data_IF_671128342104
#
_entry.id   IF_671128342104
#
_cell.length_a   1.000
_cell.length_b   1.000
_cell.length_c   1.000
_cell.angle_alpha   90.00
_cell.angle_beta   90.00
_cell.angle_gamma   90.00
#
_symmetry.space_group_name_H-M   'P 1'
#
loop_
_entity.id
_entity.type
_entity.pdbx_description
1 polymer ?
#
# COMPACT_ATOMS: atom_id res chain seq x y z
N UNK A 1 -46.79 105.88 -3.96
CA UNK A 1 -47.06 104.24 -4.11
C UNK A 1 -47.45 103.94 -5.39
N UNK A 2 -47.23 104.04 -6.33
CA UNK A 2 -47.21 103.49 -7.61
C UNK A 2 -45.99 102.75 -8.22
N UNK A 3 -44.91 104.32 -7.84
CA UNK A 3 -43.38 104.03 -8.24
C UNK A 3 -42.79 102.49 -7.89
N UNK A 4 -43.18 102.79 -6.09
CA UNK A 4 -42.44 101.72 -5.54
C UNK A 4 -42.25 99.84 -5.65
N UNK A 5 -44.12 99.72 -6.26
CA UNK A 5 -44.41 98.68 -7.16
C UNK A 5 -44.02 98.15 -7.86
N UNK A 6 -43.38 99.17 -8.70
CA UNK A 6 -43.30 98.60 -10.19
C UNK A 6 -42.03 98.40 -9.95
N UNK A 7 -40.95 98.94 -8.89
CA UNK A 7 -39.42 98.56 -8.90
C UNK A 7 -39.10 97.32 -8.50
N UNK A 8 -40.53 96.90 -7.32
CA UNK A 8 -40.12 96.14 -6.50
C UNK A 8 -40.79 94.40 -8.12
N UNK A 9 -42.08 94.72 -8.89
CA UNK A 9 -41.96 93.46 -9.72
C UNK A 9 -40.79 93.52 -10.38
N UNK A 10 -40.52 94.56 -10.86
CA UNK A 10 -38.93 94.51 -11.85
C UNK A 10 -38.16 94.02 -10.92
N UNK A 11 -37.88 94.16 -9.89
CA UNK A 11 -36.60 93.01 -9.44
C UNK A 11 -37.02 91.93 -8.75
N UNK A 12 -38.27 91.74 -9.06
CA UNK A 12 -38.84 90.01 -8.46
C UNK A 12 -39.02 89.22 -9.76
N UNK A 13 -39.38 90.11 -10.72
CA UNK A 13 -39.28 89.69 -12.29
C UNK A 13 -37.50 88.85 -12.43
N UNK A 14 -36.90 89.84 -12.51
CA UNK A 14 -35.10 89.82 -12.81
C UNK A 14 -34.31 88.47 -12.10
N UNK A 15 -35.28 88.89 -10.46
CA UNK A 15 -34.91 87.33 -9.60
C UNK A 15 -35.43 86.25 -10.21
N UNK A 16 -36.35 86.27 -10.83
CA UNK A 16 -37.32 84.99 -11.19
C UNK A 16 -36.60 84.60 -12.79
N UNK A 17 -36.10 85.41 -13.78
CA UNK A 17 -35.62 84.91 -14.72
C UNK A 17 -33.59 84.33 -13.84
N UNK A 18 -33.22 84.89 -13.56
CA UNK A 18 -31.90 84.81 -12.70
C UNK A 18 -31.91 83.14 -12.03
N UNK A 19 -33.00 82.63 -11.74
CA UNK A 19 -33.28 81.91 -11.07
C UNK A 19 -33.74 80.75 -12.01
N UNK A 20 -34.55 80.74 -12.89
CA UNK A 20 -34.84 79.95 -14.10
C UNK A 20 -33.59 79.43 -14.78
N UNK A 21 -32.58 80.54 -14.98
CA UNK A 21 -31.47 80.27 -15.81
C UNK A 21 -30.70 79.38 -14.91
N UNK A 22 -30.48 79.81 -13.91
CA UNK A 22 -29.64 78.51 -12.52
C UNK A 22 -30.50 76.94 -12.62
N UNK A 23 -31.65 77.34 -12.78
CA UNK A 23 -32.19 75.80 -12.83
C UNK A 23 -31.71 74.88 -13.55
N UNK A 24 -31.67 75.73 -15.10
CA UNK A 24 -31.88 74.79 -16.04
C UNK A 24 -30.12 74.33 -16.33
N UNK A 25 -29.02 75.06 -15.57
CA UNK A 25 -27.85 74.72 -15.52
C UNK A 25 -27.55 73.64 -14.82
N UNK A 26 -28.38 73.69 -13.38
CA UNK A 26 -28.25 72.27 -12.59
C UNK A 26 -29.17 71.11 -13.06
N UNK A 27 -29.74 71.16 -13.68
CA UNK A 27 -30.55 70.15 -14.60
C UNK A 27 -30.20 69.69 -15.41
N UNK A 28 -29.04 70.53 -16.14
CA UNK A 28 -28.10 69.66 -17.61
C UNK A 28 -27.08 68.95 -16.87
N UNK A 29 -26.17 69.88 -15.81
CA UNK A 29 -25.04 69.20 -15.23
C UNK A 29 -25.56 67.82 -14.66
N UNK A 30 -26.43 67.19 -13.91
CA UNK A 30 -26.79 66.04 -13.31
C UNK A 30 -27.55 65.56 -14.19
N UNK A 31 -27.66 65.64 -15.76
CA UNK A 31 -28.13 64.93 -16.63
C UNK A 31 -27.07 64.28 -17.67
N UNK A 32 -25.87 65.39 -17.64
CA UNK A 32 -24.39 64.68 -17.78
C UNK A 32 -23.53 63.87 -16.87
N UNK A 33 -23.70 64.10 -15.89
CA UNK A 33 -23.31 63.30 -14.94
C UNK A 33 -23.63 61.99 -14.80
N UNK A 34 -25.01 61.81 -14.99
CA UNK A 34 -26.00 60.20 -14.99
C UNK A 34 -25.44 59.39 -16.27
N UNK A 35 -25.70 60.36 -17.45
CA UNK A 35 -25.25 59.84 -18.36
C UNK A 35 -23.96 58.97 -18.59
N UNK A 36 -22.72 59.97 -18.10
CA UNK A 36 -21.64 59.41 -17.77
C UNK A 36 -21.57 58.37 -17.12
N UNK A 37 -22.16 58.12 -15.91
CA UNK A 37 -22.55 56.87 -14.95
C UNK A 37 -22.77 55.57 -15.81
N UNK A 38 -23.77 56.04 -16.67
CA UNK A 38 -24.33 54.78 -17.36
C UNK A 38 -23.10 54.62 -18.47
N UNK A 39 -22.56 55.15 -18.81
CA UNK A 39 -21.68 54.84 -20.30
C UNK A 39 -20.85 54.28 -19.14
N UNK A 40 -20.30 54.52 -18.37
CA UNK A 40 -19.41 53.90 -17.54
C UNK A 40 -19.48 52.40 -16.58
N UNK A 41 -20.36 52.18 -16.84
CA UNK A 41 -21.65 50.91 -15.92
C UNK A 41 -21.29 49.81 -17.50
N UNK A 42 -21.74 50.44 -18.37
CA UNK A 42 -22.26 50.26 -20.18
C UNK A 42 -20.78 49.21 -20.63
N UNK A 43 -20.21 49.80 -19.94
CA UNK A 43 -18.59 49.35 -20.85
C UNK A 43 -17.71 48.98 -19.93
N UNK A 44 -17.98 48.84 -18.22
CA UNK A 44 -17.46 47.92 -17.65
C UNK A 44 -18.03 46.53 -17.73
N UNK A 45 -19.57 46.35 -17.68
CA UNK A 45 -19.71 45.34 -18.24
C UNK A 45 -19.93 44.39 -19.53
N UNK A 46 -19.75 45.10 -20.54
CA UNK A 46 -19.02 45.08 -21.78
C UNK A 46 -17.83 43.94 -21.82
N UNK A 47 -16.45 45.05 -21.26
CA UNK A 47 -15.67 44.44 -21.05
C UNK A 47 -15.49 42.88 -19.92
N UNK A 48 -16.29 43.07 -18.44
CA UNK A 48 -16.43 42.23 -17.67
C UNK A 48 -17.26 40.51 -18.90
N UNK A 49 -18.38 41.05 -19.77
CA UNK A 49 -18.61 40.11 -20.69
C UNK A 49 -17.67 39.32 -21.52
N UNK A 50 -16.75 40.25 -22.54
CA UNK A 50 -15.65 39.88 -23.02
C UNK A 50 -14.62 39.22 -22.51
N UNK A 51 -14.61 39.29 -21.09
CA UNK A 51 -13.66 38.31 -20.06
C UNK A 51 -13.81 37.09 -20.03
N UNK A 52 -15.36 37.10 -19.51
CA UNK A 52 -15.85 35.65 -19.39
C UNK A 52 -16.09 34.79 -20.73
N UNK A 53 -16.72 35.33 -21.74
CA UNK A 53 -16.75 34.88 -23.20
C UNK A 53 -15.25 33.89 -23.62
N UNK A 54 -13.94 35.02 -23.35
CA UNK A 54 -12.51 34.29 -23.51
C UNK A 54 -12.14 33.24 -22.55
N UNK A 55 -12.60 33.45 -21.46
CA UNK A 55 -12.16 32.43 -20.54
C UNK A 55 -12.81 31.17 -20.81
N UNK A 56 -14.50 31.08 -20.95
CA UNK A 56 -14.77 29.89 -21.86
C UNK A 56 -14.46 29.41 -22.60
N UNK A 57 -14.28 30.20 -23.90
CA UNK A 57 -13.76 29.72 -25.10
C UNK A 57 -12.30 28.78 -24.71
N UNK A 58 -11.44 29.63 -23.73
CA UNK A 58 -9.93 29.32 -23.48
C UNK A 58 -10.34 27.85 -22.68
N UNK A 59 -11.41 27.58 -21.67
CA UNK A 59 -11.58 26.31 -21.00
C UNK A 59 -11.63 25.54 -22.17
N UNK A 60 -12.99 25.87 -22.67
CA UNK A 60 -13.31 24.76 -23.60
C UNK A 60 -11.59 24.22 -24.83
N UNK A 61 -11.38 25.27 -24.84
CA UNK A 61 -10.25 24.99 -25.97
C UNK A 61 -9.01 24.43 -24.73
N UNK A 62 -8.79 24.62 -23.81
CA UNK A 62 -7.68 23.28 -23.32
C UNK A 62 -8.70 22.35 -22.69
N UNK A 63 -9.72 22.33 -22.50
CA UNK A 63 -10.40 21.01 -22.59
C UNK A 63 -10.75 19.90 -23.55
N UNK A 64 -10.18 20.26 -24.79
CA UNK A 64 -10.10 19.96 -25.77
C UNK A 64 -8.54 19.17 -26.32
N UNK A 65 -7.35 20.42 -25.82
CA UNK A 65 -6.54 19.69 -25.86
C UNK A 65 -5.74 19.56 -25.24
N UNK A 66 -6.32 18.98 -23.89
CA UNK A 66 -6.47 17.89 -22.95
C UNK A 66 -6.62 16.83 -22.98
N UNK A 67 -7.43 16.69 -24.17
CA UNK A 67 -7.84 15.44 -24.89
C UNK A 67 -7.02 14.17 -24.79
N UNK A 68 -5.72 13.97 -24.50
CA UNK A 68 -5.16 13.74 -24.14
C UNK A 68 -5.02 13.04 -22.52
N UNK A 69 -5.17 14.14 -21.89
CA UNK A 69 -4.30 13.76 -20.39
C UNK A 69 -6.01 13.05 -19.46
N UNK A 70 -7.24 13.35 -19.86
CA UNK A 70 -8.33 12.90 -18.98
C UNK A 70 -8.17 11.08 -19.49
N UNK A 71 -7.79 10.75 -20.92
CA UNK A 71 -7.58 9.28 -20.62
C UNK A 71 -6.43 8.48 -20.44
N UNK A 72 -5.28 9.57 -19.87
CA UNK A 72 -4.03 8.75 -18.82
C UNK A 72 -4.27 9.09 -17.68
N UNK A 73 -5.57 9.99 -17.21
CA UNK A 73 -5.47 10.10 -15.16
C UNK A 73 -6.72 8.65 -15.56
N UNK A 74 -7.85 8.17 -16.12
CA UNK A 74 -7.95 7.11 -16.38
C UNK A 74 -7.27 5.85 -16.83
N UNK A 75 -6.76 5.94 -17.67
CA UNK A 75 -5.90 4.51 -17.43
C UNK A 75 -4.79 4.26 -16.76
N UNK A 76 -3.91 5.45 -15.90
CA UNK A 76 -2.76 5.00 -14.97
C UNK A 76 -3.46 4.83 -13.71
N UNK A 77 -4.42 5.72 -13.43
CA UNK A 77 -5.29 5.06 -12.31
C UNK A 77 -5.09 3.73 -11.52
N UNK A 78 -5.98 2.79 -12.28
CA UNK A 78 -5.94 1.61 -12.23
C UNK A 78 -4.91 0.98 -12.75
N UNK A 79 -4.82 0.75 -14.09
CA UNK A 79 -3.56 -0.21 -14.76
C UNK A 79 -2.54 -0.13 -14.43
N UNK A 80 -1.74 0.92 -14.24
CA UNK A 80 -0.22 1.41 -13.96
C UNK A 80 0.64 1.01 -12.33
N UNK A 81 -1.02 0.87 -11.56
CA UNK A 81 -0.14 0.47 -10.37
C UNK A 81 -0.65 -1.16 -10.22
N UNK A 82 -1.47 -1.57 -11.21
CA UNK A 82 -1.28 -3.29 -11.09
C UNK A 82 -0.09 -3.99 -11.73
N UNK A 83 0.25 -2.96 -12.91
CA UNK A 83 1.36 -3.24 -13.38
C UNK A 83 2.95 -3.13 -12.63
N UNK A 84 2.70 -2.29 -11.79
CA UNK A 84 3.78 -1.82 -10.77
C UNK A 84 3.77 -2.89 -10.06
N UNK A 85 2.52 -3.19 -9.32
CA UNK A 85 2.67 -4.00 -8.15
C UNK A 85 2.71 -5.47 -8.46
N UNK A 86 2.84 -5.60 -9.74
CA UNK A 86 3.33 -7.00 -10.41
C UNK A 86 4.91 -6.99 -10.97
N UNK A 87 4.93 -6.52 -10.82
CA UNK A 87 6.57 -5.71 -11.09
C UNK A 87 7.33 -6.13 -9.79
N UNK A 88 6.80 -5.43 -9.05
CA UNK A 88 7.65 -5.55 -7.83
C UNK A 88 7.15 -6.43 -6.90
N UNK A 89 6.46 -7.67 -7.17
CA UNK A 89 6.12 -9.26 -6.59
C UNK A 89 7.20 -9.52 -7.74
N UNK A 90 7.42 -9.83 -8.63
CA UNK A 90 8.08 -10.61 -9.57
C UNK A 90 9.74 -10.18 -9.16
N UNK A 91 9.85 -9.09 -8.87
CA UNK A 91 11.43 -8.44 -8.09
C UNK A 91 11.44 -9.30 -7.00
N UNK A 92 10.87 -9.24 -6.03
CA UNK A 92 10.57 -9.27 -4.72
C UNK A 92 11.13 -10.77 -4.27
N UNK A 93 10.40 -11.74 -5.43
CA UNK A 93 10.27 -13.32 -5.78
C UNK A 93 11.01 -13.79 -6.85
N UNK A 94 11.88 -13.06 -7.06
CA UNK A 94 13.26 -13.59 -7.65
C UNK A 94 14.82 -13.20 -6.67
N UNK A 95 14.70 -12.31 -5.94
CA UNK A 95 15.25 -11.66 -4.88
C UNK A 95 15.11 -12.71 -3.77
N UNK A 96 14.03 -12.86 -3.59
CA UNK A 96 13.35 -13.77 -2.54
C UNK A 96 13.65 -15.00 -2.88
N UNK A 97 13.67 -15.53 -3.71
CA UNK A 97 14.31 -16.96 -4.49
C UNK A 97 16.27 -16.97 -4.30
N UNK A 98 16.34 -16.46 -4.28
CA UNK A 98 18.13 -16.48 -3.91
C UNK A 98 18.61 -16.75 -2.42
N UNK A 99 17.86 -15.45 -1.78
CA UNK A 99 17.92 -15.53 -0.09
C UNK A 99 17.43 -17.42 0.40
N UNK A 100 15.98 -17.56 -0.16
CA UNK A 100 15.80 -18.75 0.08
C UNK A 100 16.42 -19.70 -0.35
N UNK A 101 17.81 -19.74 -1.51
CA UNK A 101 18.42 -21.13 -1.39
C UNK A 101 19.30 -21.23 -0.26
N UNK A 102 19.64 -19.97 0.23
CA UNK A 102 20.91 -19.87 1.19
C UNK A 102 20.56 -20.01 2.64
N UNK A 103 18.62 -19.70 3.12
CA UNK A 103 18.16 -20.28 3.99
C UNK A 103 17.68 -21.74 3.81
N UNK A 104 17.47 -22.56 2.91
CA UNK A 104 17.23 -23.57 2.74
C UNK A 104 18.54 -24.57 2.73
N UNK A 105 19.32 -24.09 1.99
CA UNK A 105 20.99 -24.87 3.02
C UNK A 105 21.21 -24.82 3.90
N UNK A 106 21.10 -23.27 4.51
CA UNK A 106 21.18 -23.56 6.25
C UNK A 106 20.00 -24.37 7.04
N UNK A 107 19.19 -24.51 6.34
CA UNK A 107 18.02 -25.64 7.58
C UNK A 107 18.19 -26.92 7.00
N UNK A 108 19.03 -27.03 5.81
CA UNK A 108 19.05 -28.87 5.92
C UNK A 108 19.76 -29.73 6.71
N UNK A 109 21.09 -29.17 6.84
CA UNK A 109 22.67 -29.77 7.58
C UNK A 109 21.23 -30.39 9.44
N UNK A 110 21.13 -28.81 9.99
CA UNK A 110 20.43 -29.34 11.18
C UNK A 110 19.12 -30.38 11.17
N UNK A 111 18.21 -30.04 10.15
CA UNK A 111 17.44 -30.77 10.45
C UNK A 111 17.57 -32.29 10.00
N UNK A 112 18.82 -32.64 8.93
CA UNK A 112 18.75 -33.82 8.87
C UNK A 112 19.52 -34.47 10.04
N UNK A 113 20.68 -33.44 10.90
CA UNK A 113 21.46 -34.28 12.20
C UNK A 113 20.11 -34.58 13.15
N UNK A 114 19.68 -33.63 13.42
CA UNK A 114 18.03 -34.04 14.32
C UNK A 114 17.36 -34.98 13.81
N UNK A 115 16.84 -35.46 13.03
CA UNK A 115 16.27 -36.89 12.06
C UNK A 115 17.32 -37.81 12.64
N UNK A 116 18.19 -37.87 12.30
CA UNK A 116 19.35 -38.71 12.24
C UNK A 116 19.21 -39.43 14.13
N UNK A 117 19.55 -38.11 14.64
CA UNK A 117 19.69 -38.41 15.78
C UNK A 117 18.72 -39.03 16.66
N UNK A 118 17.40 -38.64 16.25
CA UNK A 118 16.05 -39.50 17.12
C UNK A 118 15.90 -40.04 16.01
N UNK A 119 16.64 -40.65 14.98
CA UNK A 119 15.89 -42.54 14.30
C UNK A 119 17.44 -43.57 15.06
N UNK A 120 18.25 -43.08 15.56
CA UNK A 120 19.32 -43.58 15.96
C UNK A 120 18.74 -43.68 17.84
N UNK A 121 18.20 -42.98 18.51
CA UNK A 121 17.28 -43.02 19.73
C UNK A 121 16.11 -43.88 19.40
N UNK A 122 15.65 -43.40 18.88
CA UNK A 122 14.13 -44.59 18.77
C UNK A 122 14.54 -46.21 18.77
N UNK A 123 15.27 -46.14 17.48
CA UNK A 123 15.87 -47.44 17.04
C UNK A 123 16.64 -48.31 17.83
N UNK A 124 18.02 -47.60 18.41
CA UNK A 124 18.83 -48.51 19.28
C UNK A 124 18.95 -48.09 20.65
N UNK A 125 18.26 -47.24 21.09
CA UNK A 125 18.12 -46.47 22.23
C UNK A 125 19.31 -46.26 23.12
N UNK A 126 20.16 -45.33 22.23
CA UNK A 126 21.35 -44.88 22.80
C UNK A 126 21.17 -43.44 22.69
N UNK A 127 21.85 -42.89 23.76
CA UNK A 127 22.59 -40.76 23.30
C UNK A 127 23.48 -40.79 22.83
N UNK A 128 24.56 -41.46 22.87
CA UNK A 128 26.06 -41.53 22.52
C UNK A 128 26.02 -42.09 21.72
N UNK A 129 27.09 -41.83 21.03
CA UNK A 129 28.01 -42.74 19.73
C UNK A 129 29.51 -42.58 20.17
N UNK A 130 30.48 -43.67 20.13
CA UNK A 130 31.72 -43.05 19.82
C UNK A 130 32.64 -42.52 21.72
N UNK A 131 31.66 -42.64 22.14
CA UNK A 131 31.89 -42.04 24.01
C UNK A 131 32.00 -40.69 23.67
N UNK A 132 31.19 -39.88 22.71
CA UNK A 132 30.74 -38.46 22.61
C UNK A 132 29.55 -38.55 22.90
N UNK A 133 28.61 -37.35 23.15
CA UNK A 133 27.45 -36.90 22.71
C UNK A 133 27.21 -37.05 20.76
N UNK A 134 26.17 -37.40 20.75
CA UNK A 134 26.08 -37.54 19.12
C UNK A 134 25.87 -35.91 18.25
N UNK A 135 25.27 -35.11 18.84
CA UNK A 135 26.00 -33.67 18.40
C UNK A 135 27.20 -33.22 18.48
N UNK A 136 28.27 -33.44 19.18
CA UNK A 136 29.68 -33.49 18.91
C UNK A 136 29.96 -34.38 17.65
N UNK A 137 29.77 -35.57 17.48
CA UNK A 137 29.84 -36.86 16.33
C UNK A 137 29.11 -36.00 15.11
N UNK A 138 28.25 -35.73 14.80
CA UNK A 138 27.91 -34.97 13.90
C UNK A 138 28.51 -33.82 13.26
N UNK A 139 29.22 -33.08 14.41
CA UNK A 139 29.46 -32.09 13.87
C UNK A 139 31.05 -32.24 12.63
N UNK A 140 31.66 -33.22 12.69
CA UNK A 140 33.11 -33.95 12.77
C UNK A 140 32.56 -35.12 11.29
N UNK A 141 31.26 -35.56 11.29
CA UNK A 141 30.91 -36.72 10.72
C UNK A 141 29.91 -36.15 9.92
N UNK A 142 30.09 -36.87 8.55
CA UNK A 142 28.81 -36.23 7.40
C UNK A 142 27.42 -37.42 8.03
N UNK A 143 26.06 -36.87 7.85
CA UNK A 143 24.82 -37.27 8.33
C UNK A 143 24.79 -38.51 7.22
N UNK A 144 25.03 -38.53 6.18
CA UNK A 144 25.23 -39.27 4.70
C UNK A 144 25.70 -40.58 4.80
N UNK A 145 27.32 -40.48 5.85
CA UNK A 145 28.10 -41.73 5.41
C UNK A 145 27.73 -42.85 6.85
N UNK A 146 26.73 -43.50 5.89
CA UNK A 146 26.27 -44.58 6.48
C UNK A 146 27.25 -45.65 7.44
N UNK A 147 28.39 -45.96 6.79
CA UNK A 147 29.30 -46.41 7.21
C UNK A 147 30.24 -46.16 8.43
N UNK A 148 30.29 -45.09 8.00
CA UNK A 148 30.92 -44.30 9.91
C UNK A 148 29.89 -44.31 10.58
N UNK A 149 28.56 -43.86 10.58
CA UNK A 149 27.44 -43.71 11.76
C UNK A 149 27.22 -45.62 11.79
N UNK A 150 27.08 -46.43 11.21
CA UNK A 150 27.05 -47.86 11.76
C UNK A 150 28.00 -48.42 12.16
N UNK A 151 29.50 -47.79 12.14
CA UNK A 151 30.64 -48.10 12.72
C UNK A 151 30.38 -47.57 14.45
N UNK A 152 30.41 -46.60 14.40
CA UNK A 152 30.26 -45.56 15.32
C UNK A 152 28.88 -46.22 16.67
N UNK A 153 28.13 -46.61 15.95
CA UNK A 153 27.10 -47.63 16.86
C UNK A 153 27.07 -49.21 16.92
N UNK A 154 27.81 -49.28 15.99
CA UNK A 154 28.76 -50.82 16.64
C UNK A 154 29.84 -50.84 17.33
N UNK A 155 30.19 -49.93 17.31
CA UNK A 155 31.34 -50.02 18.86
C UNK A 155 30.61 -49.88 19.90
N UNK A 156 29.49 -48.80 20.03
CA UNK A 156 28.60 -48.67 21.49
C UNK A 156 27.92 -50.09 21.56
N UNK A 157 28.04 -50.46 20.81
CA UNK A 157 26.98 -51.58 20.90
C UNK A 157 28.01 -53.27 21.58
N UNK A 158 29.33 -52.74 21.15
CA UNK A 158 30.20 -53.92 21.59
C UNK A 158 30.76 -53.36 22.71
N UNK A 159 31.05 -52.29 23.23
CA UNK A 159 31.23 -52.00 24.30
C UNK A 159 29.84 -51.88 25.53
N UNK A 160 28.80 -52.03 25.13
CA UNK A 160 27.53 -51.96 26.13
C UNK A 160 26.83 -53.32 26.18
N UNK A 161 27.17 -54.51 24.90
CA UNK A 161 26.64 -55.51 25.07
C UNK A 161 27.57 -56.62 24.93
N UNK A 162 28.62 -56.71 24.28
CA UNK A 162 29.78 -57.78 24.75
C UNK A 162 30.70 -57.28 25.48
N UNK A 163 31.29 -56.35 25.75
CA UNK A 163 32.12 -56.52 27.17
C UNK A 163 31.60 -56.48 28.32
N UNK A 164 30.09 -56.41 28.86
CA UNK A 164 29.58 -56.34 29.83
C UNK A 164 29.06 -56.99 30.80
N UNK A 165 29.06 -58.23 30.10
CA UNK A 165 28.95 -59.53 30.66
C UNK A 165 27.79 -59.69 31.36
N UNK A 166 26.88 -59.36 31.75
CA UNK A 166 25.51 -59.24 32.19
C UNK A 166 24.48 -58.66 31.07
N UNK A 167 23.62 -59.31 30.88
CA UNK A 167 22.59 -59.12 30.03
C UNK A 167 22.66 -57.66 29.86
N UNK A 168 22.81 -57.01 29.45
CA UNK A 168 22.40 -55.47 29.66
C UNK A 168 21.11 -55.89 28.43
N UNK A 169 20.06 -55.44 28.78
CA UNK A 169 18.68 -55.42 27.56
C UNK A 169 18.69 -54.05 27.62
N UNK A 170 19.60 -53.22 26.60
CA UNK A 170 19.35 -52.46 26.23
C UNK A 170 18.52 -52.56 24.41
N UNK A 171 18.21 -51.37 23.90
CA UNK A 171 17.42 -52.04 22.80
C UNK A 171 18.58 -52.57 21.28
N UNK A 172 19.84 -51.20 21.67
CA UNK A 172 20.48 -51.92 21.05
C UNK A 172 21.30 -53.20 20.81
N UNK A 173 21.03 -53.98 22.25
CA UNK A 173 21.56 -55.40 22.23
C UNK A 173 20.60 -56.04 21.41
N UNK A 174 19.23 -56.19 22.20
CA UNK A 174 17.94 -56.68 21.59
C UNK A 174 17.94 -56.74 20.11
N UNK A 175 17.74 -55.54 19.21
CA UNK A 175 17.99 -55.46 17.87
C UNK A 175 19.16 -56.23 17.63
N UNK A 176 20.36 -55.94 17.25
CA UNK A 176 21.52 -57.05 17.12
C UNK A 176 21.21 -58.38 17.30
N UNK A 177 20.86 -58.57 18.48
CA UNK A 177 20.42 -60.41 18.82
C UNK A 177 19.38 -60.69 17.66
N UNK A 178 18.63 -60.26 17.43
CA UNK A 178 17.32 -60.07 16.25
C UNK A 178 17.29 -60.55 15.36
N UNK A 179 18.52 -59.96 14.60
CA UNK A 179 19.20 -60.35 13.35
C UNK A 179 19.84 -61.13 12.70
N UNK A 180 20.52 -61.42 13.88
CA UNK A 180 21.64 -62.44 13.93
C UNK A 180 21.14 -64.08 13.55
N UNK A 181 19.28 -63.80 14.28
CA UNK A 181 18.45 -65.33 14.27
C UNK A 181 17.33 -65.60 12.85
N UNK A 182 17.01 -64.31 12.31
CA UNK A 182 16.37 -64.42 11.37
C UNK A 182 17.02 -64.70 9.65
N UNK A 183 17.66 -64.93 9.88
CA UNK A 183 18.25 -65.65 8.07
C UNK A 183 18.71 -66.52 7.63
N UNK A 184 19.03 -67.55 9.23
CA UNK A 184 19.69 -69.02 8.87
C UNK A 184 21.07 -68.72 8.71
N UNK A 185 21.77 -67.45 8.19
CA UNK A 185 23.10 -67.23 7.98
C UNK A 185 23.64 -66.51 9.36
N UNK A 186 24.91 -66.30 9.70
CA UNK A 186 25.56 -65.76 10.87
C UNK A 186 25.98 -64.22 9.76
N UNK A 187 24.81 -63.24 10.38
CA UNK A 187 25.50 -61.77 9.79
C UNK A 187 25.91 -61.22 10.90
N UNK A 188 26.59 -60.61 10.56
CA UNK A 188 27.71 -60.16 11.59
C UNK A 188 26.78 -58.97 12.00
N UNK A 189 26.55 -58.63 13.59
CA UNK A 189 26.36 -57.84 14.41
C UNK A 189 26.37 -56.28 14.06
N UNK A 190 27.62 -56.09 13.02
CA UNK A 190 27.75 -54.98 12.40
C UNK A 190 26.74 -54.41 11.06
N UNK A 191 26.35 -56.02 10.60
CA UNK A 191 25.63 -55.68 8.79
C UNK A 191 24.70 -55.23 9.70
N UNK A 192 23.78 -56.45 10.76
CA UNK A 192 22.75 -55.91 10.86
C UNK A 192 22.34 -54.41 11.11
N UNK A 193 23.10 -53.85 12.01
CA UNK A 193 22.99 -52.50 11.99
C UNK A 193 23.41 -51.11 11.26
N UNK A 194 24.48 -51.94 9.98
CA UNK A 194 24.38 -51.30 8.83
C UNK A 194 23.30 -51.02 8.19
N UNK A 195 21.98 -52.07 8.02
CA UNK A 195 21.01 -52.12 7.51
C UNK A 195 19.93 -51.46 8.29
N UNK A 196 20.33 -50.95 9.72
CA UNK A 196 19.06 -50.72 10.59
C UNK A 196 18.88 -49.32 10.29
N UNK A 197 20.40 -48.65 9.95
CA UNK A 197 21.00 -47.06 9.71
C UNK A 197 20.71 -46.80 8.44
N UNK A 198 20.49 -47.49 7.39
CA UNK A 198 20.37 -47.14 6.00
C UNK A 198 19.14 -46.74 5.54
N UNK A 199 17.72 -46.98 6.21
CA UNK A 199 15.88 -46.19 6.66
C UNK A 199 16.42 -44.73 7.18
N UNK A 200 17.05 -44.93 8.78
CA UNK A 200 17.06 -43.46 9.41
C UNK A 200 18.40 -42.57 8.17
N UNK A 201 19.07 -42.85 7.96
CA UNK A 201 19.93 -41.82 7.05
C UNK A 201 19.01 -41.24 5.73
N UNK A 202 18.08 -42.52 4.95
CA UNK A 202 16.93 -41.89 4.11
C UNK A 202 15.91 -41.00 4.56
N UNK A 203 15.34 -41.61 5.70
CA UNK A 203 14.62 -40.32 6.34
C UNK A 203 14.99 -39.40 7.16
N UNK A 204 15.92 -39.09 6.91
CA UNK A 204 16.97 -38.07 7.08
C UNK A 204 16.68 -37.25 6.17
N UNK A 205 16.95 -37.39 4.99
CA UNK A 205 16.98 -36.87 3.75
C UNK A 205 15.81 -36.43 3.27
N UNK A 206 14.43 -36.94 3.58
CA UNK A 206 13.25 -36.43 2.93
C UNK A 206 13.06 -35.38 4.12
N UNK A 207 13.60 -35.58 5.61
CA UNK A 207 13.46 -34.22 6.68
C UNK A 207 13.54 -32.84 6.02
N UNK A 208 15.20 -33.57 5.47
CA UNK A 208 16.15 -32.34 5.08
C UNK A 208 15.24 -31.45 3.71
N UNK A 209 14.88 -32.49 3.05
CA UNK A 209 14.41 -32.24 1.68
C UNK A 209 13.10 -30.95 1.73
N UNK A 210 12.10 -31.53 3.08
CA UNK A 210 11.00 -30.69 3.72
C UNK A 210 11.52 -29.66 4.36
N UNK A 211 12.26 -29.32 5.56
CA UNK A 211 12.93 -28.47 6.17
C UNK A 211 13.41 -27.26 4.91
N UNK A 212 14.18 -27.31 4.19
CA UNK A 212 15.08 -26.61 2.40
C UNK A 212 13.26 -26.51 2.10
N UNK A 213 11.98 -26.77 1.83
CA UNK A 213 11.37 -26.40 1.39
C UNK A 213 10.55 -25.35 1.74
N UNK A 214 9.94 -25.60 3.17
CA UNK A 214 9.54 -24.86 4.16
C UNK A 214 10.13 -23.06 4.78
N UNK A 215 12.08 -23.76 4.59
CA UNK A 215 12.44 -22.47 4.64
C UNK A 215 12.49 -21.74 3.47
N UNK A 216 12.47 -22.30 2.14
CA UNK A 216 11.93 -20.92 0.73
C UNK A 216 10.90 -20.78 0.98
N UNK A 217 10.14 -21.49 1.06
CA UNK A 217 8.93 -21.33 1.23
C UNK A 217 8.67 -19.79 2.00
N UNK A 218 8.93 -19.84 3.10
CA UNK A 218 9.10 -18.44 4.02
C UNK A 218 10.13 -17.69 3.64
N UNK A 219 10.68 -17.66 3.32
CA UNK A 219 12.17 -16.76 2.71
C UNK A 219 11.06 -15.80 1.36
N UNK A 220 10.50 -16.39 0.73
CA UNK A 220 9.30 -15.75 -0.74
C UNK A 220 7.93 -15.50 0.29
N UNK A 221 7.61 -15.84 1.31
CA UNK A 221 6.31 -15.07 1.79
C UNK A 221 6.96 -13.80 2.48
N UNK A 222 8.26 -13.96 3.60
CA UNK A 222 8.65 -12.64 3.31
C UNK A 222 8.70 -11.46 2.54
N UNK A 223 9.62 -12.16 1.62
CA UNK A 223 9.46 -10.88 0.48
C UNK A 223 8.21 -10.56 0.14
N UNK A 224 7.26 -11.15 0.02
CA UNK A 224 5.63 -10.91 -0.48
C UNK A 224 5.07 -9.84 0.26
N UNK A 225 5.45 -10.49 1.95
CA UNK A 225 4.72 -9.79 2.66
C UNK A 225 5.54 -7.87 3.16
N UNK A 226 6.89 -8.10 2.47
CA UNK A 226 7.07 -6.52 2.54
C UNK A 226 6.92 -5.93 1.24
N UNK A 227 6.55 -6.54 0.19
CA UNK A 227 5.70 -5.85 -1.03
C UNK A 227 4.33 -5.21 -0.37
N UNK A 228 4.05 -6.08 0.31
CA UNK A 228 2.11 -5.76 0.02
C UNK A 228 2.12 -5.32 1.36
N UNK A 229 2.69 -4.94 2.56
CA UNK A 229 3.05 -4.15 3.07
C UNK A 229 2.97 -2.25 3.27
N UNK A 230 3.97 -2.49 2.38
CA UNK A 230 4.54 -0.72 1.85
C UNK A 230 3.25 -0.50 0.78
N UNK A 231 2.61 -1.54 -0.37
CA UNK A 231 1.55 -0.78 -0.84
C UNK A 231 0.26 -1.23 -0.06
N UNK A 232 -0.01 -1.19 0.67
CA UNK A 232 -0.92 -0.92 1.60
C UNK A 232 -1.01 -0.02 1.73
N UNK A 233 0.47 0.88 2.39
CA UNK A 233 0.46 2.30 3.07
C UNK A 233 0.88 3.00 1.96
N UNK A 234 0.81 2.78 0.79
CA UNK A 234 0.61 3.80 -0.50
C UNK A 234 -1.12 3.94 -0.60
N UNK A 235 -2.17 2.89 -0.58
CA UNK A 235 -3.06 2.38 -1.00
C UNK A 235 -3.68 3.57 -0.45
N UNK A 236 -3.31 3.09 1.39
CA UNK A 236 -4.33 4.65 2.07
C UNK A 236 -3.54 5.73 1.80
N UNK A 237 -2.75 5.87 1.48
CA UNK A 237 -2.59 7.69 1.61
C UNK A 237 -3.38 8.08 -0.06
N UNK A 238 -3.37 7.65 -1.07
CA UNK A 238 -4.16 7.48 -2.38
C UNK A 238 -5.64 7.86 -1.23
N UNK A 239 -6.19 6.52 -0.80
CA UNK A 239 -7.56 7.16 -0.34
C UNK A 239 -7.78 8.51 0.62
N UNK A 240 -6.76 8.83 1.25
CA UNK A 240 -6.88 10.10 2.05
C UNK A 240 -6.59 11.35 1.30
N UNK A 241 -6.27 11.28 0.36
CA UNK A 241 -6.17 12.29 -0.86
C UNK A 241 -7.53 12.55 -1.57
N UNK A 242 -7.84 11.51 -2.08
CA UNK A 242 -9.73 11.55 -2.85
C UNK A 242 -10.48 11.74 -1.39
N UNK A 243 -10.27 11.27 -0.49
CA UNK A 243 -11.34 12.00 0.33
C UNK A 243 -10.95 13.62 0.38
N UNK A 244 -9.75 13.88 1.05
CA UNK A 244 -9.52 15.14 1.36
C UNK A 244 -10.23 16.17 -0.16
N UNK A 245 -9.91 16.27 -1.30
CA UNK A 245 -10.59 16.63 -2.47
C UNK A 245 -11.81 16.63 -2.41
N UNK A 246 -12.42 15.20 -2.35
CA UNK A 246 -14.24 15.30 -1.54
C UNK A 246 -14.29 16.66 -0.72
N UNK A 247 -14.04 16.23 0.38
CA UNK A 247 -14.44 17.70 1.23
C UNK A 247 -14.15 18.87 0.74
N UNK A 248 -12.90 19.03 -0.26
CA UNK A 248 -13.04 19.88 -0.54
C UNK A 248 -13.80 20.39 -2.09
N UNK A 249 -14.36 19.90 -2.22
CA UNK A 249 -15.53 19.90 -3.43
C UNK A 249 -16.86 20.22 -2.70
N UNK A 250 -16.96 19.38 -1.66
CA UNK A 250 -18.10 19.77 -0.66
C UNK A 250 -18.43 21.00 -0.60
N UNK A 251 -17.43 21.63 0.09
CA UNK A 251 -17.39 22.83 0.94
C UNK A 251 -17.36 23.73 -0.18
N UNK A 252 -16.78 23.81 -1.51
CA UNK A 252 -17.34 24.79 -2.56
C UNK A 252 -18.53 24.36 -3.12
N UNK A 253 -19.30 23.62 -3.09
CA UNK A 253 -20.47 23.42 -3.80
C UNK A 253 -21.42 24.21 -2.32
N UNK A 254 -21.16 23.79 -1.39
CA UNK A 254 -22.35 24.22 -0.56
C UNK A 254 -21.91 26.20 -0.24
N UNK A 255 -20.67 26.33 -0.05
CA UNK A 255 -20.44 28.05 -0.23
C UNK A 255 -21.38 28.50 -2.14
N UNK A 256 -21.09 27.71 -3.06
CA UNK A 256 -21.67 27.93 -4.24
C UNK A 256 -23.56 28.20 -4.14
N UNK A 257 -23.70 27.17 -3.60
CA UNK A 257 -25.16 27.57 -2.98
C UNK A 257 -26.10 28.59 -2.16
N UNK A 258 -24.84 28.77 -1.34
CA UNK A 258 -25.50 29.49 -0.57
C UNK A 258 -25.36 31.13 -0.82
N UNK A 259 -24.50 31.58 -1.85
CA UNK A 259 -24.14 32.13 -2.44
C UNK A 259 -25.41 32.39 -4.05
N UNK A 260 -25.88 31.31 -4.77
CA UNK A 260 -26.94 31.03 -5.49
C UNK A 260 -28.14 31.68 -4.82
N UNK A 261 -28.50 30.97 -3.80
CA UNK A 261 -29.39 31.39 -2.40
C UNK A 261 -29.89 32.43 -2.41
N UNK A 262 -28.81 33.89 -2.43
CA UNK A 262 -28.62 35.43 -1.43
C UNK A 262 -29.10 35.64 -2.96
N UNK A 263 -28.33 35.40 -4.03
CA UNK A 263 -28.59 36.23 -4.94
C UNK A 263 -30.12 35.87 -5.92
N UNK A 264 -30.66 34.77 -5.75
CA UNK A 264 -32.18 34.67 -5.92
C UNK A 264 -33.29 35.52 -4.90
N UNK A 265 -32.95 35.21 -3.91
CA UNK A 265 -33.60 36.22 -2.82
C UNK A 265 -33.26 37.65 -2.96
N UNK A 266 -32.38 38.19 -3.27
CA UNK A 266 -31.88 39.66 -3.74
C UNK A 266 -32.60 39.93 -4.98
N UNK A 267 -33.18 38.88 -5.84
CA UNK A 267 -33.61 39.66 -7.23
C UNK A 267 -35.35 39.44 -6.90
N UNK A 268 -35.87 38.80 -6.08
CA UNK A 268 -37.10 38.59 -6.24
C UNK A 268 -37.44 39.50 -4.81
N UNK A 269 -36.99 40.29 -4.44
CA UNK A 269 -37.05 41.67 -3.64
C UNK A 269 -36.84 42.72 -4.53
N UNK A 270 -36.08 43.07 -5.38
CA UNK A 270 -36.03 43.90 -6.22
C UNK A 270 -37.58 43.70 -6.87
N UNK A 271 -37.88 42.97 -7.66
CA UNK A 271 -39.35 42.68 -8.64
C UNK A 271 -40.22 42.97 -7.19
N UNK A 272 -39.88 42.59 -6.48
CA UNK A 272 -41.57 43.16 -5.42
C UNK A 272 -41.63 44.70 -5.16
N UNK A 273 -40.25 45.47 -4.90
CA UNK A 273 -40.29 46.80 -4.92
C UNK A 273 -40.51 47.62 -5.99
N UNK A 274 -40.13 47.22 -7.42
CA UNK A 274 -40.64 47.57 -9.01
C UNK A 274 -42.45 47.45 -8.89
N UNK A 275 -42.72 46.36 -8.33
CA UNK A 275 -44.28 46.61 -8.51
C UNK A 275 -45.08 47.14 -7.78
N UNK A 276 -44.72 47.57 -6.23
CA UNK A 276 -45.46 48.93 -5.57
C UNK A 276 -44.92 49.85 -6.12
N UNK A 277 -43.85 50.29 -6.62
CA UNK A 277 -43.51 51.72 -7.20
C UNK A 277 -44.39 51.84 -8.79
N UNK A 278 -44.92 50.80 -9.66
CA UNK A 278 -46.05 51.30 -10.34
C UNK A 278 -47.23 51.40 -10.07
N UNK A 279 -47.46 51.01 -8.55
CA UNK A 279 -48.95 51.36 -8.27
C UNK A 279 -49.32 52.71 -7.89
#
# INVERSE_FOLDING_TARGET
>A
MKSVKENFDRQTSKRFDEYEERMKDKRQKRKEERDKNIQEIIEKDRKDKSLAEKVEKGCLRCGCALGGVAASVGLFGGLGIYVSKSAALATAIAEGAETAKAAGEAARIPAAIDAVIKGIETKFGVSTLGGQKMETFFNTTLYTEVSKIADAVYNQYAATCITSGNGARGPICTLAWQYSESRGNVVSAYNSIEVAVKPIVSQAETVAERAVKTATDEAIQRSIGVVESTYAICQTAIIASVVAIIIIALVMIIIYLVLRYRRKKKMNKKLQYTKLLNQ
#
